data_IF_159529966141
#
_entry.id   IF_159529966141
#
_cell.length_a   1.000
_cell.length_b   1.000
_cell.length_c   1.000
_cell.angle_alpha   90.00
_cell.angle_beta   90.00
_cell.angle_gamma   90.00
#
_symmetry.space_group_name_H-M   'P 1'
#
loop_
_entity.id
_entity.type
_entity.pdbx_description
1 polymer ?
#
# COMPACT_ATOMS: atom_id res chain seq x y z
N UNK A 1 -20.37 -10.11 -23.41
CA UNK A 1 -18.78 -9.24 -22.76
C UNK A 1 -18.01 -10.24 -23.34
N UNK A 2 -16.28 -9.84 -24.29
CA UNK A 2 -15.67 -10.48 -24.72
C UNK A 2 -14.68 -11.07 -23.66
N UNK A 3 -13.56 -11.77 -23.69
CA UNK A 3 -12.30 -12.19 -22.50
C UNK A 3 -11.83 -11.16 -22.02
N UNK A 4 -10.98 -10.28 -23.41
CA UNK A 4 -10.33 -8.86 -22.72
C UNK A 4 -11.22 -7.86 -22.32
N UNK A 5 -12.32 -8.12 -22.22
CA UNK A 5 -12.89 -6.80 -21.69
C UNK A 5 -12.85 -7.21 -20.10
N UNK A 6 -13.75 -8.51 -19.59
CA UNK A 6 -13.35 -9.03 -18.65
C UNK A 6 -12.14 -8.90 -17.94
N UNK A 7 -10.95 -9.29 -18.61
CA UNK A 7 -9.74 -9.05 -18.00
C UNK A 7 -9.88 -8.14 -17.63
N UNK A 8 -10.20 -6.65 -18.45
CA UNK A 8 -9.82 -5.34 -18.03
C UNK A 8 -10.63 -5.14 -16.84
N UNK A 9 -11.99 -5.73 -16.40
CA UNK A 9 -12.83 -5.02 -15.44
C UNK A 9 -11.68 -5.87 -14.23
N UNK A 10 -11.62 -6.78 -14.21
CA UNK A 10 -10.40 -7.86 -13.28
C UNK A 10 -9.09 -7.04 -12.58
N UNK A 11 -8.50 -5.89 -14.32
CA UNK A 11 -7.31 -5.49 -14.08
C UNK A 11 -8.13 -4.17 -13.01
N UNK A 12 -9.27 -3.18 -13.24
CA UNK A 12 -9.80 -1.92 -12.14
C UNK A 12 -9.81 -2.53 -11.65
N UNK A 13 -10.11 -3.77 -11.00
CA UNK A 13 -10.56 -4.64 -9.72
C UNK A 13 -9.17 -4.48 -8.60
N UNK A 14 -8.51 -5.10 -9.35
CA UNK A 14 -7.10 -4.97 -8.90
C UNK A 14 -6.35 -3.13 -8.33
N UNK A 15 -6.58 -2.49 -9.34
CA UNK A 15 -6.20 -1.20 -9.26
C UNK A 15 -6.93 -0.78 -8.01
N UNK A 16 -8.07 -1.03 -7.99
CA UNK A 16 -9.27 0.04 -7.13
C UNK A 16 -8.27 -1.09 -5.47
N UNK A 17 -8.14 -2.29 -5.51
CA UNK A 17 -7.53 -3.10 -3.90
C UNK A 17 -6.37 -2.58 -3.91
N UNK A 18 -5.47 -1.87 -4.69
CA UNK A 18 -4.07 -1.23 -4.84
C UNK A 18 -4.22 -0.18 -3.79
N UNK A 19 -5.40 0.91 -4.21
CA UNK A 19 -5.57 2.19 -3.85
C UNK A 19 -6.31 1.88 -2.28
N UNK A 20 -6.90 0.74 -1.91
CA UNK A 20 -7.26 0.35 -0.58
C UNK A 20 -6.19 0.46 0.48
N UNK A 21 -5.00 -0.56 -0.07
CA UNK A 21 -4.27 -1.19 0.63
C UNK A 21 -3.33 -0.16 0.77
N UNK A 22 -2.84 1.25 -0.25
CA UNK A 22 -2.20 2.27 0.29
C UNK A 22 -2.71 3.04 1.20
N UNK A 23 -4.27 3.65 1.61
CA UNK A 23 -4.94 4.00 2.34
C UNK A 23 -4.86 3.29 3.93
N UNK A 24 -4.87 1.80 3.50
CA UNK A 24 -4.48 0.75 4.49
C UNK A 24 -2.84 0.99 5.57
N UNK A 25 -2.09 1.43 4.30
CA UNK A 25 -0.66 1.39 4.82
C UNK A 25 -0.60 2.97 5.39
N UNK A 26 -1.22 3.84 4.92
CA UNK A 26 -1.12 5.74 5.56
C UNK A 26 -1.39 5.58 6.92
N UNK A 27 -2.73 4.67 6.96
CA UNK A 27 -3.26 4.47 8.32
C UNK A 27 -2.35 3.97 9.47
N UNK A 28 -1.54 3.15 8.94
CA UNK A 28 -0.71 1.99 9.97
C UNK A 28 0.75 3.09 10.09
N UNK A 29 1.14 3.50 9.31
CA UNK A 29 2.10 4.20 9.16
C UNK A 29 2.04 5.21 10.57
N UNK A 30 0.84 5.90 10.76
CA UNK A 30 0.48 7.25 11.42
C UNK A 30 0.06 6.08 12.65
N UNK A 31 -0.43 5.29 12.89
CA UNK A 31 -0.82 4.82 14.21
C UNK A 31 0.57 4.52 14.82
N UNK A 32 1.79 3.49 14.22
CA UNK A 32 3.33 3.48 14.09
C UNK A 32 3.54 4.94 14.63
N UNK A 33 3.39 6.09 13.94
CA UNK A 33 4.08 7.34 14.64
C UNK A 33 3.44 7.34 15.99
N UNK A 34 2.15 7.53 16.13
CA UNK A 34 2.00 7.74 17.39
C UNK A 34 2.09 7.03 18.21
N UNK A 35 2.09 5.71 18.40
CA UNK A 35 2.77 4.94 19.33
C UNK A 35 4.35 5.16 19.17
N UNK A 36 5.01 5.20 18.06
CA UNK A 36 6.35 5.55 18.91
C UNK A 36 6.73 7.24 19.15
N UNK A 37 6.06 8.16 19.13
CA UNK A 37 6.14 9.49 19.65
C UNK A 37 5.96 8.78 21.03
N UNK A 38 4.08 8.27 21.49
CA UNK A 38 3.91 8.00 22.75
C UNK A 38 5.71 6.95 23.98
N UNK A 39 6.08 6.05 22.97
CA UNK A 39 6.97 5.86 23.38
C UNK A 39 8.66 6.67 23.94
N UNK A 40 8.62 7.25 23.28
CA UNK A 40 9.46 8.53 23.66
C UNK A 40 9.29 9.60 24.45
N UNK A 41 7.98 10.15 24.08
CA UNK A 41 8.18 10.86 25.41
C UNK A 41 8.17 10.42 26.71
N UNK A 42 7.50 9.30 27.17
CA UNK A 42 8.12 8.46 28.22
C UNK A 42 9.19 8.03 28.80
N UNK A 43 10.11 7.64 28.11
CA UNK A 43 11.64 7.40 27.64
C UNK A 43 12.37 9.21 28.27
N UNK A 44 11.89 10.07 27.76
CA UNK A 44 12.48 11.48 27.77
C UNK A 44 11.84 11.81 29.15
N UNK A 45 10.77 11.40 29.75
CA UNK A 45 10.01 11.95 30.76
C UNK A 45 10.79 11.21 32.36
N UNK A 46 11.28 9.74 31.75
CA UNK A 46 11.91 9.08 32.81
C UNK A 46 13.27 9.54 33.14
N UNK A 47 14.24 10.00 32.33
CA UNK A 47 15.62 10.49 31.86
C UNK A 47 15.44 11.69 33.35
N UNK A 48 14.66 12.69 34.12
CA UNK A 48 15.71 13.63 35.07
C UNK A 48 15.38 12.74 36.66
N UNK A 49 14.74 11.29 36.14
CA UNK A 49 15.31 10.91 37.25
C UNK A 49 16.65 10.19 38.25
N UNK A 50 17.53 10.20 36.86
CA UNK A 50 18.73 9.51 37.29
C UNK A 50 19.76 10.37 38.08
N UNK A 51 19.52 11.84 36.94
CA UNK A 51 20.41 12.87 37.96
C UNK A 51 20.16 13.15 39.60
N UNK A 52 18.91 13.02 39.84
CA UNK A 52 18.73 13.29 41.11
C UNK A 52 18.74 12.60 42.15
N UNK A 53 19.30 11.09 41.92
CA UNK A 53 19.54 9.94 42.42
C UNK A 53 21.07 9.82 42.90
N UNK A 54 21.30 10.76 42.56
CA UNK A 54 23.35 10.76 42.60
C UNK A 54 23.50 11.79 44.11
N UNK A 55 22.24 11.99 44.51
CA UNK A 55 22.69 12.70 46.07
C UNK A 55 21.52 12.46 47.45
N UNK A 56 21.08 11.09 47.48
CA UNK A 56 20.78 10.56 48.16
C UNK A 56 21.64 9.58 49.03
N UNK A 57 22.46 9.00 49.36
CA UNK A 57 23.14 7.89 49.72
C UNK A 57 22.53 8.14 51.76
N UNK A 58 21.63 7.12 51.87
CA UNK A 58 22.05 6.49 53.29
C UNK A 58 20.90 5.78 53.48
N UNK A 59 21.10 4.67 53.81
CA UNK A 59 20.26 3.39 54.60
C UNK A 59 19.38 2.83 54.30
N UNK A 60 19.69 1.36 54.43
CA UNK A 60 18.18 0.39 54.55
C UNK A 60 17.62 -0.71 54.08
N UNK A 61 18.70 -1.39 54.22
CA UNK A 61 18.63 -3.59 54.24
C UNK A 61 17.42 -3.51 53.45
N UNK A 62 17.56 -4.49 52.10
CA UNK A 62 16.88 -5.87 51.60
C UNK A 62 15.88 -5.85 50.63
N UNK A 63 16.38 -6.64 49.74
CA UNK A 63 15.50 -7.40 48.68
C UNK A 63 15.04 -6.57 47.34
N UNK A 64 15.80 -7.07 46.14
CA UNK A 64 15.14 -6.74 45.05
C UNK A 64 13.90 -7.38 44.96
N UNK A 65 13.08 -6.50 44.72
CA UNK A 65 11.88 -6.27 44.24
C UNK A 65 11.64 -5.42 43.23
N UNK A 66 11.55 -5.59 41.89
CA UNK A 66 11.24 -4.57 40.71
C UNK A 66 9.84 -4.02 40.82
N UNK A 67 9.24 -3.15 41.92
CA UNK A 67 8.44 -2.24 41.73
C UNK A 67 7.99 -1.53 40.99
N UNK A 68 6.86 -2.73 40.11
CA UNK A 68 6.19 -2.27 39.25
C UNK A 68 4.76 -1.15 39.44
N UNK A 69 5.19 -0.61 40.31
CA UNK A 69 4.22 0.57 40.89
C UNK A 69 4.87 1.89 40.85
N UNK A 70 4.37 2.42 40.26
CA UNK A 70 4.11 3.74 39.91
C UNK A 70 3.33 4.23 38.53
N UNK A 71 2.02 3.89 38.16
CA UNK A 71 1.08 4.17 37.67
C UNK A 71 0.37 4.72 38.51
N UNK A 72 -0.27 6.12 38.50
CA UNK A 72 -1.07 7.13 38.54
C UNK A 72 -0.99 8.75 39.07
N UNK A 73 -1.29 9.70 38.20
CA UNK A 73 -0.94 10.94 39.11
C UNK A 73 -0.79 11.65 38.33
N UNK A 74 -2.05 12.46 37.34
CA UNK A 74 -1.91 13.54 36.57
C UNK A 74 -1.45 14.12 35.23
N UNK A 75 -2.09 13.42 34.20
CA UNK A 75 -2.20 14.22 32.98
C UNK A 75 -2.29 13.11 31.38
N UNK A 76 -3.60 12.81 31.09
CA UNK A 76 -4.01 12.31 29.47
C UNK A 76 -3.14 11.31 29.66
N UNK A 77 -3.14 10.06 29.83
CA UNK A 77 -2.29 9.04 29.79
C UNK A 77 -2.48 8.06 28.84
N UNK A 78 -1.85 8.27 27.39
CA UNK A 78 -1.56 7.68 26.82
C UNK A 78 -0.46 6.56 27.18
N UNK A 79 -1.11 5.55 27.75
CA UNK A 79 -0.20 4.63 28.50
C UNK A 79 0.61 3.57 27.65
N UNK A 80 1.90 3.96 27.67
CA UNK A 80 2.99 3.65 27.09
C UNK A 80 2.13 1.60 26.65
N UNK A 81 2.28 1.71 25.50
CA UNK A 81 1.82 0.09 24.49
C UNK A 81 3.48 -0.41 23.68
N UNK A 82 4.24 -0.38 24.14
CA UNK A 82 5.52 -0.88 23.23
C UNK A 82 5.56 -1.89 22.13
N UNK A 83 4.75 -2.97 22.87
CA UNK A 83 4.23 -4.10 22.06
C UNK A 83 3.28 -3.47 21.30
N UNK A 84 2.44 -2.81 21.21
CA UNK A 84 1.74 -1.48 19.72
C UNK A 84 2.19 -1.48 18.90
N UNK A 85 3.50 -0.71 19.34
CA UNK A 85 4.73 0.10 17.90
C UNK A 85 5.22 -1.28 17.73
N UNK A 86 5.96 -2.10 18.59
CA UNK A 86 6.03 -3.51 17.45
C UNK A 86 4.88 -3.94 16.75
N UNK A 87 3.75 -4.31 16.92
CA UNK A 87 2.90 -4.81 16.02
C UNK A 87 2.47 -3.89 14.95
N UNK A 88 2.34 -2.94 14.98
CA UNK A 88 2.10 -1.60 14.01
C UNK A 88 3.39 -2.18 13.30
N UNK A 89 4.92 -2.02 13.75
CA UNK A 89 5.74 -2.03 12.65
C UNK A 89 5.51 -3.55 12.09
N UNK A 90 5.46 -4.44 12.63
CA UNK A 90 5.27 -5.56 11.78
C UNK A 90 4.30 -5.42 10.87
N UNK A 91 3.22 -5.08 11.16
CA UNK A 91 2.27 -4.52 10.05
C UNK A 91 1.98 -3.75 9.30
N UNK A 92 3.13 -2.71 9.42
CA UNK A 92 3.65 -1.91 8.24
C UNK A 92 4.64 -2.54 7.34
N UNK A 93 6.13 -3.41 8.26
CA UNK A 93 6.38 -4.39 7.06
C UNK A 93 5.83 -5.49 6.40
N UNK A 94 4.52 -6.14 6.54
CA UNK A 94 3.82 -7.27 6.13
C UNK A 94 3.07 -6.26 5.11
N UNK A 95 3.24 -5.25 4.82
CA UNK A 95 2.66 -4.60 3.69
C UNK A 95 2.78 -4.56 2.35
N UNK A 96 4.13 -4.81 2.54
CA UNK A 96 5.29 -5.34 1.25
C UNK A 96 4.53 -6.36 0.46
N UNK A 97 4.84 -7.48 1.10
CA UNK A 97 4.08 -8.90 0.74
C UNK A 97 2.42 -8.76 0.20
N UNK A 98 1.17 -8.23 0.56
CA UNK A 98 0.28 -7.69 0.08
C UNK A 98 0.58 -7.46 -1.14
N UNK A 99 1.25 -6.28 -1.20
CA UNK A 99 1.73 -5.36 -2.77
C UNK A 99 1.73 -6.15 -3.52
N UNK A 100 3.02 -6.87 -3.12
CA UNK A 100 3.45 -8.28 -3.84
C UNK A 100 2.49 -9.06 -4.66
N UNK A 101 1.47 -9.73 -3.96
CA UNK A 101 0.65 -10.19 -4.38
C UNK A 101 0.15 -9.80 -5.30
N UNK A 102 -0.77 -8.05 -5.23
CA UNK A 102 -1.13 -7.86 -6.04
C UNK A 102 -0.80 -7.69 -7.19
N UNK A 103 0.48 -7.11 -7.35
CA UNK A 103 1.31 -7.23 -8.57
C UNK A 103 1.23 -8.16 -9.23
N UNK A 104 1.56 -9.86 -8.71
CA UNK A 104 1.43 -10.56 -8.88
C UNK A 104 -0.19 -11.38 -9.45
N UNK A 105 -0.72 -10.78 -8.74
CA UNK A 105 -1.98 -11.13 -9.81
C UNK A 105 -2.59 -10.19 -11.02
N UNK A 106 -1.90 -9.45 -10.79
CA UNK A 106 -1.73 -8.18 -12.48
C UNK A 106 -1.12 -8.46 -13.54
N UNK A 107 -0.05 -9.34 -12.98
CA UNK A 107 1.17 -9.73 -13.81
C UNK A 107 0.38 -11.22 -14.61
N UNK A 108 -0.48 -12.25 -13.98
CA UNK A 108 -1.40 -13.14 -14.46
C UNK A 108 -2.14 -12.85 -14.88
N UNK A 109 -2.93 -11.28 -14.87
CA UNK A 109 -4.14 -10.57 -15.95
C UNK A 109 -3.74 -10.70 -17.71
N UNK A 110 -2.01 -9.87 -17.24
CA UNK A 110 -1.55 -9.41 -18.78
C UNK A 110 -1.12 -10.84 -19.21
N UNK A 111 -0.62 -12.19 -18.58
CA UNK A 111 -0.42 -13.30 -19.40
C UNK A 111 -1.54 -13.98 -19.82
N UNK A 112 -2.87 -13.96 -19.03
CA UNK A 112 -3.95 -14.15 -20.09
C UNK A 112 -4.90 -12.98 -20.82
N UNK A 113 -3.99 -11.86 -20.35
CA UNK A 113 -4.88 -11.21 -21.86
C UNK A 113 -4.10 -10.81 -23.29
N UNK A 114 -2.53 -11.62 -23.17
CA UNK A 114 -1.85 -12.15 -24.40
C UNK A 114 -2.34 -13.11 -24.66
N UNK A 115 -2.61 -14.18 -24.06
CA UNK A 115 -3.43 -15.32 -24.99
C UNK A 115 -4.71 -15.48 -25.31
N UNK A 116 -5.33 -14.77 -24.82
CA UNK A 116 -6.52 -13.87 -25.44
C UNK A 116 -6.04 -12.72 -26.87
N UNK A 117 -5.13 -12.18 -27.47
CA UNK A 117 -4.74 -11.53 -28.16
C UNK A 117 -4.09 -12.87 -29.04
N UNK A 118 -3.54 -13.95 -28.88
CA UNK A 118 -3.17 -15.17 -29.49
C UNK A 118 -4.09 -15.97 -30.13
N UNK A 119 -5.59 -16.66 -29.31
CA UNK A 119 -6.36 -16.81 -29.85
C UNK A 119 -7.03 -16.50 -30.80
N UNK A 120 -7.36 -14.68 -30.39
CA UNK A 120 -8.38 -13.86 -31.36
C UNK A 120 -7.32 -13.87 -32.84
N UNK A 121 -6.34 -13.83 -32.58
CA UNK A 121 -5.35 -13.64 -34.26
C UNK A 121 -5.63 -15.40 -34.89
N UNK A 122 -5.48 -16.45 -34.34
CA UNK A 122 -5.45 -17.49 -35.16
C UNK A 122 -6.64 -17.64 -35.42
N UNK A 123 -8.03 -17.42 -34.58
CA UNK A 123 -9.47 -17.53 -35.19
C UNK A 123 -9.75 -16.35 -36.15
N UNK A 124 -8.85 -14.76 -36.34
CA UNK A 124 -9.13 -14.60 -37.21
C UNK A 124 -8.93 -14.64 -38.98
N UNK A 125 -7.50 -15.42 -38.66
CA UNK A 125 -6.96 -16.61 -39.71
C UNK A 125 -7.66 -17.21 -40.64
N UNK A 126 -8.70 -17.90 -39.91
CA UNK A 126 -9.68 -18.59 -40.33
C UNK A 126 -11.03 -17.83 -40.90
N UNK A 127 -11.19 -16.77 -40.91
CA UNK A 127 -12.23 -16.16 -41.50
C UNK A 127 -12.08 -14.89 -41.52
N UNK A 128 -12.65 -14.36 -42.91
CA UNK A 128 -12.14 -13.05 -43.55
C UNK A 128 -12.82 -12.03 -42.63
N UNK A 129 -11.54 -11.15 -42.33
CA UNK A 129 -11.82 -9.93 -41.39
C UNK A 129 -12.72 -9.61 -41.78
N UNK A 130 -13.59 -9.36 -41.50
CA UNK A 130 -14.78 -8.25 -41.78
C UNK A 130 -13.93 -6.66 -40.03
N UNK A 131 -14.36 -5.62 -40.61
CA UNK A 131 -14.02 -4.37 -39.60
C UNK A 131 -14.57 -4.55 -38.72
N UNK A 132 -13.97 -4.22 -37.56
CA UNK A 132 -15.05 -4.23 -36.08
C UNK A 132 -16.24 -3.01 -36.23
N UNK A 133 -16.79 -2.71 -36.25
CA UNK A 133 -17.87 -1.42 -36.22
C UNK A 133 -17.56 -1.05 -35.35
N UNK A 134 -17.33 0.92 -35.05
CA UNK A 134 -16.72 1.56 -34.44
C UNK A 134 -18.14 1.65 -33.43
N UNK A 135 -18.15 1.58 -32.15
CA UNK A 135 -16.87 2.48 -31.39
C UNK A 135 -16.08 0.66 -30.83
N UNK A 136 -15.76 -0.37 -31.47
CA UNK A 136 -15.70 -1.56 -30.62
C UNK A 136 -13.99 -1.76 -30.89
N UNK A 137 -13.70 -1.81 -29.52
CA UNK A 137 -12.18 -1.82 -29.07
C UNK A 137 -11.82 -3.60 -29.48
N UNK A 138 -10.69 -3.74 -29.81
CA UNK A 138 -9.84 -5.24 -30.39
C UNK A 138 -9.47 -5.30 -28.78
N UNK A 139 -8.95 -6.69 -29.25
CA UNK A 139 -7.96 -7.31 -27.75
C UNK A 139 -6.96 -6.87 -27.51
N UNK A 140 -6.56 -6.55 -28.43
CA UNK A 140 -4.89 -6.20 -28.82
C UNK A 140 -5.05 -4.68 -27.81
N UNK A 141 -6.28 -3.66 -27.86
CA UNK A 141 -6.07 -2.66 -27.21
C UNK A 141 -5.82 -2.87 -25.62
N UNK A 142 -6.97 -4.15 -25.16
CA UNK A 142 -6.72 -4.52 -23.63
C UNK A 142 -5.67 -4.46 -23.29
N UNK A 143 -4.91 -5.61 -24.18
CA UNK A 143 -4.07 -5.72 -23.93
C UNK A 143 -2.56 -4.85 -24.09
N UNK A 144 -2.20 -3.94 -24.71
CA UNK A 144 -1.55 -2.71 -24.45
C UNK A 144 -1.69 -1.86 -23.34
N UNK A 145 -3.18 -1.97 -23.09
CA UNK A 145 -4.22 -1.02 -22.00
C UNK A 145 -3.11 -1.61 -20.51
N UNK A 146 -3.69 -3.16 -20.25
CA UNK A 146 -3.34 -3.80 -19.12
C UNK A 146 -1.96 -3.63 -18.74
N UNK A 147 -0.80 -3.75 -20.08
CA UNK A 147 0.46 -3.78 -19.96
C UNK A 147 0.89 -2.48 -19.79
N UNK A 148 0.52 -1.71 -20.05
CA UNK A 148 1.07 -0.10 -19.80
C UNK A 148 0.64 0.13 -18.22
N UNK A 149 -0.66 -0.37 -17.67
CA UNK A 149 -0.79 0.04 -16.77
C UNK A 149 0.00 -0.91 -15.61
N UNK A 150 0.15 -2.24 -15.59
CA UNK A 150 1.03 -3.13 -15.11
C UNK A 150 2.34 -2.30 -15.02
N UNK A 151 3.01 -2.02 -16.12
CA UNK A 151 4.29 -1.32 -15.46
C UNK A 151 4.18 -0.31 -14.72
N UNK A 152 2.81 0.96 -15.00
CA UNK A 152 3.11 1.86 -13.60
C UNK A 152 2.83 1.32 -12.07
N UNK A 153 2.26 0.08 -11.89
CA UNK A 153 2.33 -0.86 -10.55
C UNK A 153 3.43 -1.30 -9.72
N UNK A 154 3.99 -1.89 -11.45
CA UNK A 154 5.48 -2.03 -11.09
C UNK A 154 6.59 -1.31 -10.60
N UNK A 155 6.52 0.04 -11.13
CA UNK A 155 7.25 1.49 -10.48
C UNK A 155 6.71 1.47 -9.12
N UNK A 156 5.47 1.63 -8.85
CA UNK A 156 4.85 2.01 -7.79
C UNK A 156 5.51 0.91 -6.94
N UNK A 157 5.53 -0.30 -6.93
CA UNK A 157 5.38 -0.92 -6.03
C UNK A 157 7.31 -1.23 -5.57
N UNK A 158 8.27 -0.53 -6.77
CA UNK A 158 9.43 -0.56 -6.14
C UNK A 158 9.34 0.87 -5.10
N UNK A 159 8.56 1.77 -5.29
CA UNK A 159 8.55 3.13 -4.53
C UNK A 159 8.04 2.46 -3.32
N UNK A 160 7.23 1.83 -3.49
CA UNK A 160 6.43 1.48 -2.18
C UNK A 160 7.37 0.80 -0.91
N UNK A 161 8.04 -0.24 -1.75
CA UNK A 161 9.27 -1.16 -1.24
C UNK A 161 10.54 -0.12 -0.48
N UNK A 162 11.02 0.72 -1.58
CA UNK A 162 11.71 1.56 -0.77
C UNK A 162 11.31 2.39 0.70
N UNK A 163 10.25 2.61 0.28
CA UNK A 163 9.42 3.62 1.29
C UNK A 163 9.39 2.71 2.72
N UNK A 164 9.26 1.68 2.61
CA UNK A 164 8.31 0.59 3.47
C UNK A 164 10.16 0.53 4.35
N UNK A 165 10.92 0.26 3.45
CA UNK A 165 12.25 -0.27 3.87
C UNK A 165 12.85 0.88 4.74
N UNK A 166 12.86 2.15 4.66
CA UNK A 166 13.18 2.86 5.04
C UNK A 166 12.41 3.28 6.83
N UNK A 167 11.60 2.71 6.85
CA UNK A 167 10.71 3.01 8.24
C UNK A 167 10.89 1.73 9.17
N UNK A 168 11.68 2.57 10.39
CA UNK A 168 12.67 1.77 11.53
C UNK A 168 11.84 2.81 12.82
N UNK A 169 12.45 2.12 14.00
CA UNK A 169 12.20 2.52 15.17
C UNK A 169 13.07 3.76 15.60
N UNK A 170 14.34 4.19 14.89
CA UNK A 170 15.00 5.13 14.95
C UNK A 170 14.65 6.40 13.66
N UNK A 171 13.61 6.00 13.03
CA UNK A 171 13.08 7.56 12.15
C UNK A 171 12.42 8.23 12.94
N UNK A 172 13.01 9.84 12.59
CA UNK A 172 12.11 10.57 13.13
C UNK A 172 10.73 11.03 12.42
N UNK A 173 10.06 11.83 13.10
CA UNK A 173 9.02 11.91 13.07
C UNK A 173 8.44 12.98 11.70
N UNK A 174 9.33 13.93 11.44
CA UNK A 174 9.85 14.64 9.90
C UNK A 174 10.39 14.06 8.69
N UNK A 175 10.64 12.66 9.11
CA UNK A 175 11.00 11.54 8.01
C UNK A 175 9.75 10.91 7.44
N UNK A 176 9.21 10.13 8.76
CA UNK A 176 8.02 9.83 8.73
C UNK A 176 6.70 10.65 8.10
N UNK A 177 6.32 11.90 8.30
CA UNK A 177 5.34 12.42 7.58
C UNK A 177 6.15 12.93 5.90
N UNK A 178 7.16 12.88 5.83
CA UNK A 178 7.69 12.79 4.41
C UNK A 178 7.26 11.63 3.56
N UNK A 179 7.57 10.08 4.32
CA UNK A 179 7.45 9.51 3.58
C UNK A 179 5.63 9.22 3.44
N UNK A 180 4.67 9.75 4.36
CA UNK A 180 3.65 9.88 3.83
C UNK A 180 3.48 10.25 2.93
N UNK A 181 3.89 12.08 2.84
CA UNK A 181 3.40 12.88 1.59
C UNK A 181 3.88 11.94 0.12
N UNK A 182 5.52 11.55 0.44
CA UNK A 182 6.00 10.68 -0.99
C UNK A 182 4.90 9.95 -0.94
N UNK A 183 4.11 8.72 -0.19
CA UNK A 183 3.75 7.98 -0.51
C UNK A 183 2.19 8.27 -1.28
N UNK A 184 1.46 9.37 -0.55
CA UNK A 184 0.67 9.38 -1.29
C UNK A 184 0.30 10.18 -2.53
N UNK A 185 1.59 11.16 -2.93
CA UNK A 185 1.46 11.25 -3.93
C UNK A 185 2.01 10.31 -5.38
N UNK A 186 1.65 9.21 -5.47
CA UNK A 186 1.93 8.40 -6.17
C UNK A 186 2.50 8.81 -7.94
N UNK A 187 4.24 9.02 -8.35
CA UNK A 187 4.40 9.59 -9.31
C UNK A 187 3.76 9.20 -10.61
N UNK A 188 3.51 7.49 -10.42
CA UNK A 188 3.66 6.77 -11.49
C UNK A 188 2.19 6.36 -12.51
N UNK A 189 0.72 6.56 -11.18
CA UNK A 189 -0.16 5.97 -11.80
C UNK A 189 -0.47 7.30 -12.74
N UNK A 190 -1.59 7.45 -13.73
CA UNK A 190 -1.75 8.11 -14.40
C UNK A 190 -3.51 7.68 -14.66
N UNK A 191 -4.09 8.46 -13.57
CA UNK A 191 -5.98 8.64 -13.51
C UNK A 191 -6.69 8.99 -14.73
N UNK A 192 -5.60 9.91 -15.69
CA UNK A 192 -6.75 9.93 -16.82
C UNK A 192 -6.23 9.36 -17.84
N UNK A 193 -5.40 8.47 -18.29
CA UNK A 193 -5.14 7.25 -19.02
C UNK A 193 -6.67 6.25 -18.34
N UNK A 194 -6.57 5.75 -17.47
CA UNK A 194 -7.15 5.12 -17.09
C UNK A 194 -8.36 5.32 -17.05
N UNK A 195 -8.97 6.20 -17.11
CA UNK A 195 -10.16 6.99 -17.00
C UNK A 195 -10.83 6.99 -18.72
N UNK A 196 -9.50 7.44 -19.19
CA UNK A 196 -9.67 7.81 -21.04
C UNK A 196 -10.46 6.33 -21.49
N UNK A 197 -9.48 5.20 -20.96
CA UNK A 197 -9.49 4.14 -21.61
C UNK A 197 -11.04 3.40 -21.20
N UNK A 198 -11.48 3.42 -20.18
CA UNK A 198 -13.09 3.01 -19.11
C UNK A 198 -13.87 3.90 -20.04
N UNK A 199 -13.66 4.92 -20.79
CA UNK A 199 -15.09 5.57 -21.26
C UNK A 199 -15.05 5.08 -22.35
N UNK A 200 -13.96 4.52 -23.38
CA UNK A 200 -13.72 3.62 -24.48
C UNK A 200 -14.70 2.41 -24.00
N UNK A 201 -14.28 1.53 -23.12
CA UNK A 201 -14.82 0.28 -22.95
C UNK A 201 -16.43 0.50 -22.98
N UNK A 202 -16.44 1.59 -21.79
CA UNK A 202 -18.09 1.44 -21.81
C UNK A 202 -18.82 2.00 -23.53
N UNK A 203 -18.06 3.18 -24.19
CA UNK A 203 -18.95 3.03 -25.19
C UNK A 203 -18.97 2.47 -26.00
N UNK A 204 -17.82 1.07 -26.20
CA UNK A 204 -17.72 0.22 -27.16
C UNK A 204 -18.83 -0.94 -26.78
N UNK A 205 -19.15 -0.68 -25.44
CA UNK A 205 -19.82 -2.07 -24.60
C UNK A 205 -21.44 -1.80 -24.55
N UNK A 206 -21.71 -0.28 -24.50
CA UNK A 206 -23.00 0.29 -24.75
C UNK A 206 -23.93 0.24 -26.13
N UNK A 207 -22.53 0.82 -27.06
CA UNK A 207 -23.42 0.76 -28.08
C UNK A 207 -23.16 -0.94 -29.28
N UNK A 208 -22.61 -2.06 -28.03
CA UNK A 208 -22.87 -3.73 -29.14
C UNK A 208 -24.12 -4.12 -28.36
N UNK A 209 -25.03 -3.16 -27.82
CA UNK A 209 -26.35 -3.43 -26.83
C UNK A 209 -27.48 -2.97 -27.65
N UNK A 210 -27.57 -2.12 -29.06
CA UNK A 210 -28.58 -1.17 -29.53
C UNK A 210 -28.79 -2.41 -30.95
#
# INVERSE_FOLDING_TARGET
MSVSAQLFVAMQSKSAQWYEKEREGIALIEGFETALNACRAELDASAPAVAAAGSAASSGNGGARFSLASLSGLGGNSQMDPLLAEELFAQVKALKSGFAGLLQDMCDLQLRARQAVLDASRASSEKAVEPLPLPALAPIDYYQFIGHELAAYEAEYQHVEALLDMISFTITTDQLRTLVISWSTSPFLDPEQSRAFRKRHELATSGAAA
#
